data_IF_414035334304
#
_entry.id   IF_414035334304
#
_cell.length_a   1.000
_cell.length_b   1.000
_cell.length_c   1.000
_cell.angle_alpha   90.00
_cell.angle_beta   90.00
_cell.angle_gamma   90.00
#
_symmetry.space_group_name_H-M   'P 1'
#
loop_
_entity.id
_entity.type
_entity.pdbx_description
1 polymer ?
#
# COMPACT_ATOMS: atom_id res chain seq x y z
N UNK A 1 0.53 -3.51 -4.98
CA UNK A 1 -0.40 -4.25 -4.85
C UNK A 1 -1.84 -3.44 -5.36
N UNK A 2 -2.40 -4.12 -6.37
CA UNK A 2 -4.15 -3.69 -6.27
C UNK A 2 -5.17 -4.70 -6.78
N UNK A 3 -4.90 -6.14 -6.49
CA UNK A 3 -5.74 -7.23 -6.26
C UNK A 3 -7.20 -7.33 -5.55
N UNK A 4 -7.67 -6.17 -4.43
CA UNK A 4 -8.52 -6.08 -4.08
C UNK A 4 -10.02 -5.77 -4.69
N UNK A 5 -10.81 -6.03 -5.08
CA UNK A 5 -12.18 -6.03 -5.15
C UNK A 5 -12.35 -4.65 -4.96
N UNK A 6 -12.30 -3.96 -3.84
CA UNK A 6 -12.76 -2.38 -3.84
C UNK A 6 -14.17 -2.50 -3.29
N UNK A 7 -14.86 -3.29 -2.59
CA UNK A 7 -16.26 -3.21 -2.35
C UNK A 7 -17.10 -2.61 -1.81
N UNK A 8 -16.20 -1.80 -0.75
CA UNK A 8 -16.37 -0.90 0.08
C UNK A 8 -16.94 0.94 -0.97
N UNK A 9 -16.45 0.80 -1.93
CA UNK A 9 -16.62 1.90 -2.67
C UNK A 9 -18.12 2.34 -3.60
N UNK A 10 -18.98 0.87 -3.48
CA UNK A 10 -20.25 1.19 -3.99
C UNK A 10 -20.28 0.92 -5.65
N UNK A 11 -18.98 1.25 -6.37
CA UNK A 11 -18.87 1.74 -7.67
C UNK A 11 -19.06 0.49 -8.46
N UNK A 12 -19.27 0.97 -9.93
CA UNK A 12 -19.31 -0.52 -11.11
C UNK A 12 -17.75 -1.03 -11.09
N UNK A 13 -16.71 -0.36 -11.16
CA UNK A 13 -15.49 -0.47 -10.62
C UNK A 13 -14.49 -0.64 -9.94
N UNK A 14 -13.66 -1.14 -9.73
CA UNK A 14 -12.45 -1.76 -8.63
C UNK A 14 -12.02 -0.07 -8.69
N UNK A 15 -11.63 0.11 -7.17
CA UNK A 15 -11.36 1.43 -6.41
C UNK A 15 -10.04 1.92 -7.35
N UNK A 16 -9.04 0.87 -7.51
CA UNK A 16 -7.80 1.42 -8.10
C UNK A 16 -8.16 1.98 -10.27
N UNK A 17 -8.93 1.56 -10.32
CA UNK A 17 -9.35 2.10 -11.79
C UNK A 17 -10.53 3.53 -11.55
N UNK A 18 -10.48 3.99 -10.67
CA UNK A 18 -11.03 5.13 -10.94
C UNK A 18 -10.34 6.24 -10.91
N UNK A 19 -10.82 7.48 -11.66
CA UNK A 19 -10.61 8.40 -12.04
C UNK A 19 -10.12 9.54 -10.87
N UNK A 20 -8.17 9.90 -11.14
CA UNK A 20 -8.28 10.65 -10.38
C UNK A 20 -7.06 11.59 -11.08
N UNK A 21 -7.74 13.16 -11.00
CA UNK A 21 -6.95 13.89 -12.20
C UNK A 21 -7.03 13.96 -13.75
N UNK A 22 -7.78 12.65 -14.29
CA UNK A 22 -7.78 12.58 -15.76
C UNK A 22 -7.02 11.26 -15.98
N UNK A 23 -6.18 10.51 -14.54
CA UNK A 23 -5.68 9.05 -14.95
C UNK A 23 -6.49 8.11 -13.78
N UNK A 24 -6.28 6.77 -13.91
CA UNK A 24 -6.27 6.02 -12.78
C UNK A 24 -5.63 6.08 -12.16
N UNK A 25 -6.40 6.14 -10.47
CA UNK A 25 -5.56 5.58 -9.45
C UNK A 25 -4.38 4.64 -9.57
N UNK A 26 -4.64 4.11 -10.20
CA UNK A 26 -3.29 2.60 -10.12
C UNK A 26 -2.44 3.24 -10.82
N UNK A 27 -2.73 3.92 -12.30
CA UNK A 27 -1.66 4.85 -13.27
C UNK A 27 -0.93 5.65 -12.70
N UNK A 28 -1.40 6.44 -11.98
CA UNK A 28 -0.78 7.71 -10.94
C UNK A 28 0.36 7.29 -10.17
N UNK A 29 -0.40 6.25 -9.46
CA UNK A 29 0.37 5.40 -8.33
C UNK A 29 1.88 4.37 -8.76
N UNK A 30 1.93 4.08 -9.85
CA UNK A 30 2.88 3.87 -10.57
C UNK A 30 3.70 4.86 -11.22
N UNK A 31 3.37 6.03 -11.86
CA UNK A 31 3.72 6.95 -12.26
C UNK A 31 4.60 7.45 -11.36
N UNK A 32 4.73 7.73 -9.96
CA UNK A 32 4.76 8.13 -8.79
C UNK A 32 6.88 7.56 -8.62
N UNK A 33 6.30 5.62 -8.71
CA UNK A 33 7.73 5.06 -8.48
C UNK A 33 8.43 5.63 -9.56
N UNK A 34 8.00 5.86 -10.90
CA UNK A 34 8.83 5.30 -11.90
C UNK A 34 9.69 7.51 -12.00
N UNK A 35 8.86 8.16 -11.53
CA UNK A 35 9.63 9.58 -10.94
C UNK A 35 10.79 9.23 -10.08
N UNK A 36 10.60 8.50 -9.38
CA UNK A 36 11.62 8.06 -7.86
C UNK A 36 12.74 7.69 -8.50
N UNK A 37 12.34 6.48 -9.26
CA UNK A 37 13.28 5.64 -10.03
C UNK A 37 12.52 5.50 -11.30
N UNK A 38 13.40 6.34 -12.76
CA UNK A 38 13.35 5.26 -14.17
C UNK A 38 13.14 4.05 -14.60
N UNK A 39 14.57 3.73 -13.66
CA UNK A 39 14.56 2.12 -13.77
C UNK A 39 14.38 0.95 -12.97
N UNK A 40 13.42 1.64 -12.31
CA UNK A 40 12.47 0.70 -11.40
C UNK A 40 11.79 -0.33 -11.87
N UNK A 41 12.05 -1.64 -11.71
CA UNK A 41 10.69 -2.58 -12.12
C UNK A 41 9.77 -2.62 -11.55
N UNK A 42 8.46 -2.32 -12.21
CA UNK A 42 7.02 -2.32 -11.77
C UNK A 42 6.48 -4.05 -11.87
N UNK A 43 5.94 -4.70 -10.73
CA UNK A 43 5.10 -5.68 -10.03
C UNK A 43 3.54 -5.21 -10.10
N UNK A 44 2.89 -5.11 -11.19
CA UNK A 44 1.62 -4.83 -10.88
C UNK A 44 0.51 -6.06 -10.33
N UNK A 45 0.25 -6.08 -9.63
CA UNK A 45 -0.64 -7.23 -9.28
C UNK A 45 -2.12 -6.96 -9.50
N UNK A 46 -2.72 -7.63 -10.15
CA UNK A 46 -4.34 -7.65 -10.37
C UNK A 46 -4.91 -8.98 -10.24
N UNK A 47 -6.65 -8.60 -9.97
CA UNK A 47 -7.53 -9.96 -10.30
C UNK A 47 -7.56 -10.55 -11.72
N UNK A 48 -7.43 -11.60 -11.70
CA UNK A 48 -6.96 -11.90 -13.44
C UNK A 48 -8.29 -11.20 -14.31
N UNK A 49 -9.35 -11.45 -14.42
CA UNK A 49 -10.73 -10.67 -14.88
C UNK A 49 -10.22 -9.23 -15.19
N UNK A 50 -9.15 -8.33 -14.21
CA UNK A 50 -9.18 -6.98 -14.71
C UNK A 50 -7.52 -6.85 -15.19
N UNK A 51 -6.96 -7.91 -15.85
CA UNK A 51 -5.70 -8.17 -16.49
C UNK A 51 -5.74 -7.56 -18.01
N UNK A 52 -6.95 -7.89 -18.66
CA UNK A 52 -7.19 -7.76 -19.83
C UNK A 52 -7.18 -5.91 -19.67
N UNK A 53 -8.60 -5.61 -18.87
CA UNK A 53 -8.74 -4.75 -18.71
C UNK A 53 -8.12 -3.38 -18.59
N UNK A 54 -6.95 -3.48 -17.58
CA UNK A 54 -5.52 -2.65 -17.43
C UNK A 54 -4.79 -2.73 -18.71
N UNK A 55 -4.72 -3.89 -19.79
CA UNK A 55 -3.84 -3.49 -20.65
C UNK A 55 -4.29 -2.39 -21.76
N UNK A 56 -5.78 -2.95 -21.83
CA UNK A 56 -6.37 -2.14 -22.75
C UNK A 56 -6.26 -0.74 -22.16
N UNK A 57 -6.70 -0.49 -20.83
CA UNK A 57 -6.26 1.35 -20.36
C UNK A 57 -5.16 1.47 -20.67
N UNK A 58 -4.10 1.01 -20.18
CA UNK A 58 -2.40 1.75 -20.73
C UNK A 58 -2.19 1.73 -22.36
N UNK A 59 -2.85 0.86 -22.90
CA UNK A 59 -2.76 0.95 -24.46
C UNK A 59 -3.70 2.43 -25.22
N UNK A 60 -4.92 2.48 -24.69
CA UNK A 60 -5.92 3.53 -24.65
C UNK A 60 -5.68 4.84 -24.35
N UNK A 61 -4.37 5.01 -23.33
CA UNK A 61 -3.82 6.02 -22.22
C UNK A 61 -2.59 6.16 -23.03
N UNK A 62 -2.15 5.59 -24.03
CA UNK A 62 -0.07 5.58 -24.34
C UNK A 62 0.51 5.62 -22.57
N UNK A 63 -0.23 4.61 -22.25
CA UNK A 63 1.17 4.73 -20.44
C UNK A 63 1.36 3.66 -20.89
N UNK A 64 2.78 4.11 -21.40
CA UNK A 64 4.14 3.21 -22.01
C UNK A 64 5.21 3.29 -20.92
N UNK A 65 4.76 1.84 -19.91
CA UNK A 65 5.25 1.23 -18.17
C UNK A 65 5.95 0.09 -18.47
N UNK A 66 7.24 -0.38 -18.92
CA UNK A 66 7.14 -1.90 -18.86
C UNK A 66 6.18 -2.51 -17.25
N UNK A 67 5.74 -3.88 -17.29
CA UNK A 67 4.94 -3.75 -16.52
C UNK A 67 5.32 -5.44 -16.47
N UNK A 68 5.31 -5.66 -15.11
CA UNK A 68 5.54 -7.50 -14.89
C UNK A 68 3.92 -7.75 -14.71
N UNK A 69 2.28 -8.20 -15.43
CA UNK A 69 1.28 -8.21 -14.77
C UNK A 69 1.41 -9.29 -14.36
N UNK A 70 0.66 -9.89 -12.47
CA UNK A 70 0.93 -10.96 -11.96
C UNK A 70 -0.55 -11.31 -11.62
N UNK A 71 -1.45 -12.20 -11.54
CA UNK A 71 -2.47 -12.68 -11.15
C UNK A 71 -2.31 -12.63 -9.37
N UNK A 72 -3.60 -11.65 -8.69
CA UNK A 72 -3.72 -11.68 -7.41
C UNK A 72 -4.40 -13.34 -7.02
N UNK A 73 -3.95 -13.56 -5.70
CA UNK A 73 -4.53 -14.66 -4.77
C UNK A 73 -5.27 -14.77 -4.22
N UNK A 74 -5.85 -15.83 -3.45
CA UNK A 74 -6.87 -15.44 -2.80
C UNK A 74 -6.96 -14.52 -1.57
N UNK A 75 -5.89 -14.17 -1.10
CA UNK A 75 -5.89 -13.08 -0.16
C UNK A 75 -4.69 -12.35 -0.38
N UNK A 76 -4.74 -10.81 0.41
CA UNK A 76 -3.54 -9.73 0.14
C UNK A 76 -1.94 -10.95 0.33
N UNK A 77 -1.92 -11.92 0.86
CA UNK A 77 -0.30 -12.66 1.58
C UNK A 77 -0.26 -13.59 0.21
N UNK A 78 -1.38 -14.59 -0.13
CA UNK A 78 -1.36 -14.82 -1.68
C UNK A 78 -0.91 -13.95 -2.95
N UNK A 79 -1.22 -13.26 -3.15
CA UNK A 79 -1.02 -11.84 -3.93
C UNK A 79 0.17 -11.55 -4.06
N UNK A 80 1.10 -11.28 -2.50
CA UNK A 80 2.03 -10.73 -2.90
C UNK A 80 3.19 -11.89 -2.95
N UNK A 81 3.01 -13.00 -1.72
CA UNK A 81 4.14 -14.21 -2.40
C UNK A 81 3.89 -14.73 -4.26
N UNK A 82 2.91 -14.40 -4.97
CA UNK A 82 2.67 -14.41 -6.21
C UNK A 82 3.69 -13.81 -6.92
N UNK A 83 3.52 -12.19 -6.49
CA UNK A 83 4.68 -11.37 -7.17
C UNK A 83 5.78 -11.67 -7.25
N UNK A 84 6.02 -12.09 -5.58
CA UNK A 84 7.95 -12.23 -4.85
C UNK A 84 8.21 -13.62 -5.73
N UNK A 85 7.67 -13.93 -6.30
CA UNK A 85 8.03 -14.85 -7.56
C UNK A 85 8.98 -14.68 -8.36
N UNK A 86 8.27 -13.39 -9.21
CA UNK A 86 8.88 -12.51 -10.05
C UNK A 86 10.52 -11.62 -10.06
N UNK A 87 10.37 -11.28 -8.73
CA UNK A 87 11.71 -10.47 -8.06
C UNK A 87 12.84 -11.54 -7.97
N UNK A 88 14.08 -11.17 -8.55
CA UNK A 88 15.03 -12.05 -7.86
C UNK A 88 16.12 -11.71 -6.49
N UNK A 89 16.39 -12.55 -6.67
CA UNK A 89 17.75 -12.49 -5.07
C UNK A 89 18.50 -11.30 -5.18
N UNK A 90 19.10 -10.14 -4.59
CA UNK A 90 19.93 -9.00 -4.51
C UNK A 90 19.84 -8.04 -4.53
N UNK A 91 17.46 -8.11 -4.85
CA UNK A 91 17.05 -6.49 -4.97
C UNK A 91 16.44 -6.02 -3.29
N UNK A 92 16.11 -4.83 -3.58
CA UNK A 92 15.46 -4.80 -2.50
C UNK A 92 13.56 -4.46 -3.36
N UNK A 93 12.93 -4.22 -2.38
CA UNK A 93 11.44 -5.12 -2.81
C UNK A 93 10.62 -4.01 -1.83
N UNK A 94 9.86 -2.95 -2.70
CA UNK A 94 8.75 -2.46 -2.08
C UNK A 94 7.61 -3.26 -2.18
N UNK A 95 6.82 -2.94 -1.32
CA UNK A 95 5.33 -3.09 -1.41
C UNK A 95 4.87 -2.10 -1.66
N UNK A 96 3.86 -2.23 -2.32
CA UNK A 96 2.87 -0.75 -2.21
C UNK A 96 1.35 -1.05 -2.39
N UNK A 97 0.53 -0.38 -1.93
CA UNK A 97 -0.96 -0.09 -1.94
C UNK A 97 -1.11 0.49 -3.38
N UNK A 98 -1.57 -0.18 -4.66
CA UNK A 98 -1.97 0.66 -5.73
C UNK A 98 -3.31 1.41 -5.83
N UNK A 99 -3.62 2.30 -4.21
CA UNK A 99 -4.53 3.11 -4.14
C UNK A 99 -4.03 3.86 -2.96
N UNK A 100 -2.12 4.15 -3.06
CA UNK A 100 -2.03 5.42 -2.46
C UNK A 100 -0.84 6.26 -3.07
N UNK A 101 -1.66 7.40 -4.23
CA UNK A 101 -1.32 7.73 -5.50
C UNK A 101 -0.05 9.06 -4.78
N UNK A 102 -0.38 9.59 -3.36
CA UNK A 102 -0.07 10.50 -3.04
C UNK A 102 1.48 10.53 -2.07
N UNK A 103 1.58 9.26 -2.53
CA UNK A 103 3.60 9.18 -1.70
C UNK A 103 4.00 10.16 -2.29
N UNK A 104 5.48 11.07 -1.92
CA UNK A 104 6.14 11.56 -2.54
C UNK A 104 7.27 11.07 -3.59
N UNK A 105 7.65 11.37 -4.92
CA UNK A 105 9.20 10.64 -5.24
C UNK A 105 10.40 10.34 -3.95
N UNK A 106 10.41 11.95 -3.42
CA UNK A 106 11.70 11.69 -2.10
C UNK A 106 11.59 10.75 -1.21
N UNK A 107 10.03 10.57 -0.64
CA UNK A 107 10.08 9.03 0.18
C UNK A 107 9.97 8.37 -0.42
N UNK A 108 9.70 7.61 -1.54
CA UNK A 108 10.34 6.53 -2.23
C UNK A 108 11.55 6.17 -1.81
N UNK A 109 12.39 7.39 -2.72
CA UNK A 109 14.21 7.12 -2.51
C UNK A 109 14.23 7.53 -1.24
N UNK A 110 14.03 7.92 -0.02
CA UNK A 110 14.64 7.69 1.08
C UNK A 110 14.01 6.13 1.88
N UNK A 111 12.75 5.71 1.25
CA UNK A 111 12.96 4.62 1.97
C UNK A 111 13.56 2.75 0.93
N UNK A 112 14.13 3.00 0.12
CA UNK A 112 15.28 2.24 -0.46
C UNK A 112 16.51 2.63 0.37
N UNK A 113 17.21 3.84 0.11
CA UNK A 113 18.43 3.80 0.81
C UNK A 113 18.37 3.85 2.42
N UNK A 114 17.19 4.08 2.90
CA UNK A 114 17.08 2.84 4.64
C UNK A 114 17.25 2.00 4.32
N UNK A 115 16.68 1.27 3.45
CA UNK A 115 16.48 -0.36 3.40
C UNK A 115 18.15 -1.02 2.67
N UNK A 116 18.57 -0.84 2.39
CA UNK A 116 20.16 -1.26 1.96
C UNK A 116 20.48 -1.81 3.06
N UNK A 117 20.28 -1.32 4.24
CA UNK A 117 21.50 -1.70 5.38
C UNK A 117 20.41 -2.38 6.51
N UNK A 118 18.70 -2.38 6.58
CA UNK A 118 18.46 -3.43 7.21
C UNK A 118 17.21 -4.30 6.60
N UNK A 119 16.87 -5.09 7.67
CA UNK A 119 15.86 -6.23 6.66
C UNK A 119 14.85 -5.76 5.89
N UNK A 120 14.11 -4.34 6.29
CA UNK A 120 13.29 -3.68 5.88
C UNK A 120 12.86 -2.41 6.75
N UNK A 121 12.22 -1.24 6.27
CA UNK A 121 11.61 -0.37 6.20
C UNK A 121 10.38 -0.22 6.34
N UNK A 122 9.44 0.37 7.22
CA UNK A 122 8.01 0.95 7.41
C UNK A 122 7.92 1.54 7.67
N UNK A 123 7.46 2.85 6.78
CA UNK A 123 6.48 4.29 6.63
C UNK A 123 5.70 4.25 7.86
N UNK A 124 5.51 5.19 8.76
CA UNK A 124 4.51 5.35 9.89
C UNK A 124 4.31 6.78 9.92
N UNK A 125 3.02 6.73 10.33
CA UNK A 125 2.36 7.68 10.98
C UNK A 125 1.85 8.07 12.22
N UNK A 126 1.62 9.18 13.05
CA UNK A 126 1.59 9.11 14.91
C UNK A 126 0.17 9.06 14.49
N UNK A 127 -0.91 8.88 15.70
CA UNK A 127 -2.13 8.55 15.42
C UNK A 127 -2.87 10.39 16.16
N UNK A 128 -3.04 10.69 15.62
CA UNK A 128 -3.52 12.41 15.67
C UNK A 128 -5.19 12.15 16.88
N UNK A 129 -6.00 11.08 16.63
CA UNK A 129 -7.15 10.90 17.43
C UNK A 129 -7.06 10.29 18.70
N UNK A 130 -8.01 10.70 19.80
CA UNK A 130 -7.49 10.30 20.75
C UNK A 130 -7.96 8.61 20.49
N UNK A 131 -7.23 7.72 20.47
CA UNK A 131 -7.48 6.20 20.44
C UNK A 131 -8.51 5.55 21.60
N UNK A 132 -9.42 4.47 21.18
CA UNK A 132 -10.16 3.96 22.58
C UNK A 132 -10.07 2.11 22.25
N UNK A 133 -9.98 1.57 22.68
CA UNK A 133 -10.37 -0.04 23.12
C UNK A 133 -11.31 0.19 23.13
N UNK A 134 -12.35 -0.57 22.56
CA UNK A 134 -14.02 -0.44 22.59
C UNK A 134 -13.99 -2.43 22.28
N UNK A 135 -15.08 -2.66 22.54
CA UNK A 135 -15.97 -4.09 22.37
C UNK A 135 -17.68 -3.64 21.81
N UNK A 136 -18.15 -4.46 21.22
CA UNK A 136 -19.35 -4.41 21.06
C UNK A 136 -20.05 -4.67 22.17
N UNK A 137 -21.25 -4.00 22.38
CA UNK A 137 -22.12 -4.15 23.48
C UNK A 137 -23.18 -5.14 23.44
N UNK A 138 -24.42 -5.48 24.26
CA UNK A 138 -25.03 -7.16 23.89
C UNK A 138 -26.00 -6.68 22.63
N UNK A 139 -26.23 -5.31 22.52
CA UNK A 139 -27.00 -4.69 21.48
C UNK A 139 -26.27 -5.16 19.65
N UNK A 140 -24.84 -4.90 20.05
CA UNK A 140 -24.15 -4.81 18.63
C UNK A 140 -24.40 -3.44 17.96
N UNK A 141 -25.03 -2.62 19.02
CA UNK A 141 -25.23 -0.96 18.34
C UNK A 141 -24.47 -0.50 18.57
N UNK A 142 -23.78 -0.23 19.80
CA UNK A 142 -23.54 0.53 20.86
C UNK A 142 -22.25 -0.41 21.27
N UNK A 143 -20.52 0.69 21.49
CA UNK A 143 -19.33 0.05 22.01
C UNK A 143 -19.26 0.36 23.56
N UNK A 144 -18.64 -0.17 23.72
CA UNK A 144 -18.52 -0.34 25.69
C UNK A 144 -16.90 -0.06 25.68
N UNK A 145 -16.33 0.73 26.69
CA UNK A 145 -14.99 0.75 27.00
C UNK A 145 -14.31 -1.01 27.75
N UNK A 146 -13.33 -1.39 27.07
CA UNK A 146 -12.86 -2.61 27.82
C UNK A 146 -12.09 -2.22 29.07
N UNK A 147 -12.56 -2.19 30.10
CA UNK A 147 -11.75 -2.08 31.28
C UNK A 147 -10.36 -2.77 31.40
N UNK A 148 -9.24 -1.26 32.21
CA UNK A 148 -7.92 -1.81 31.89
C UNK A 148 -7.48 -1.47 30.39
N UNK A 149 -7.86 -1.61 29.62
CA UNK A 149 -7.55 -1.30 28.09
C UNK A 149 -7.34 -0.09 27.30
N UNK A 150 -6.66 0.91 28.23
CA UNK A 150 -6.11 1.98 27.98
C UNK A 150 -5.04 2.23 26.59
N UNK A 151 -5.04 2.95 25.89
CA UNK A 151 -4.43 2.71 24.62
C UNK A 151 -3.40 4.37 24.59
N UNK A 152 -1.97 4.30 25.07
CA UNK A 152 -1.44 5.54 24.66
C UNK A 152 -1.27 5.71 23.55
N UNK A 153 -1.76 6.88 23.13
CA UNK A 153 -1.52 7.53 21.05
C UNK A 153 -0.15 7.83 21.01
N UNK A 154 0.48 8.35 22.28
CA UNK A 154 2.16 8.65 21.78
C UNK A 154 2.79 7.23 21.24
N UNK A 155 2.22 6.36 21.65
CA UNK A 155 2.98 4.90 21.26
C UNK A 155 2.10 4.48 19.98
N UNK A 156 1.00 5.28 19.48
CA UNK A 156 0.22 4.28 18.67
C UNK A 156 0.83 5.19 17.09
N UNK A 157 0.98 4.56 15.93
CA UNK A 157 1.57 4.53 14.62
C UNK A 157 0.68 3.92 14.01
N UNK A 158 0.49 4.96 12.54
CA UNK A 158 -0.32 3.80 11.79
C UNK A 158 0.75 3.88 10.62
N UNK A 159 0.72 2.27 10.13
CA UNK A 159 1.85 2.13 9.16
C UNK A 159 1.04 2.19 7.78
N UNK A 160 2.06 2.93 6.76
CA UNK A 160 2.16 3.00 5.39
C UNK A 160 2.66 2.11 4.59
N UNK A 161 2.42 2.46 3.12
CA UNK A 161 3.38 1.50 2.60
C UNK A 161 3.74 2.76 1.45
N UNK A 162 4.65 2.84 0.85
CA UNK A 162 5.72 1.49 0.11
C UNK A 162 5.93 0.92 1.65
N UNK A 163 6.59 -0.42 2.07
CA UNK A 163 7.11 -1.06 2.92
C UNK A 163 8.71 -1.72 1.87
N UNK A 164 9.60 -1.40 2.13
CA UNK A 164 10.83 -1.58 1.52
C UNK A 164 11.47 -2.60 2.57
N UNK A 165 11.97 -3.91 1.58
CA UNK A 165 12.28 -4.78 2.13
C UNK A 165 13.89 -5.63 1.87
N UNK A 166 14.73 -6.27 2.20
CA UNK A 166 15.79 -7.02 0.92
C UNK A 166 15.20 -7.95 0.61
N UNK A 167 15.08 -8.65 -0.54
CA UNK A 167 14.30 -9.86 -1.49
C UNK A 167 14.34 -10.95 -0.46
N UNK A 168 15.72 -11.40 -0.42
CA UNK A 168 15.66 -12.92 0.30
C UNK A 168 14.86 -12.83 1.88
N UNK A 169 14.90 -11.89 2.54
CA UNK A 169 14.18 -11.86 3.58
C UNK A 169 12.63 -11.62 3.41
N UNK A 170 12.31 -10.80 2.48
CA UNK A 170 10.69 -10.60 2.51
C UNK A 170 9.72 -12.00 1.50
N UNK A 171 11.47 -12.67 0.88
CA UNK A 171 10.53 -14.04 0.38
C UNK A 171 10.73 -15.26 1.15
N UNK A 172 11.87 -15.12 2.04
CA UNK A 172 11.72 -16.68 2.95
C UNK A 172 10.68 -16.26 4.19
N UNK A 173 9.98 -15.11 4.62
CA UNK A 173 8.65 -14.69 5.53
C UNK A 173 7.83 -15.34 4.73
N UNK A 174 8.03 -14.73 3.77
CA UNK A 174 6.28 -15.04 2.56
C UNK A 174 6.29 -16.87 2.40
N UNK A 175 7.61 -17.96 2.68
CA UNK A 175 7.57 -18.89 2.68
C UNK A 175 6.93 -19.73 4.03
N UNK A 176 6.76 -19.05 4.68
CA UNK A 176 5.63 -19.42 5.77
C UNK A 176 4.05 -19.91 5.94
N UNK A 177 3.52 -20.49 6.04
CA UNK A 177 2.40 -21.14 5.72
C UNK A 177 1.47 -19.59 6.63
N UNK A 178 -0.03 -19.08 5.87
CA UNK A 178 -0.54 -17.80 5.95
C UNK A 178 -1.12 -18.24 7.40
N UNK A 179 -1.14 -17.20 7.94
CA UNK A 179 -2.12 -16.95 9.30
C UNK A 179 -2.78 -15.68 8.80
N UNK A 180 -4.03 -15.95 9.24
CA UNK A 180 -5.15 -14.25 9.39
C UNK A 180 -4.52 -13.72 10.56
N UNK A 181 -3.05 -13.74 11.33
CA UNK A 181 -3.14 -12.17 11.87
C UNK A 181 -1.64 -11.57 11.14
N UNK A 182 -1.54 -11.85 9.48
CA UNK A 182 -1.23 -11.28 8.93
C UNK A 182 -1.95 -9.71 8.55
N UNK A 183 -1.95 -8.81 9.15
CA UNK A 183 -2.07 -7.75 8.09
C UNK A 183 -1.70 -6.70 7.20
N UNK A 184 -0.35 -6.99 7.16
CA UNK A 184 -0.07 -5.88 6.27
C UNK A 184 2.23 -7.12 5.89
N UNK A 185 2.72 -6.34 5.19
CA UNK A 185 4.03 -7.24 5.12
C UNK A 185 4.98 -7.39 5.78
N UNK A 186 5.03 -6.44 7.09
CA UNK A 186 5.96 -5.99 8.12
C UNK A 186 5.59 -7.22 9.24
N UNK A 187 4.09 -7.32 9.37
CA UNK A 187 3.59 -8.65 10.14
C UNK A 187 4.33 -9.81 9.94
N UNK A 188 4.12 -9.95 8.82
CA UNK A 188 5.08 -11.28 7.87
C UNK A 188 6.25 -11.27 8.46
N UNK A 189 6.71 -10.08 8.37
CA UNK A 189 8.54 -10.07 8.16
C UNK A 189 8.44 -10.67 9.80
N UNK A 190 8.25 -9.60 10.57
CA UNK A 190 7.87 -9.84 12.16
C UNK A 190 7.93 -11.25 12.27
N UNK A 191 7.20 -11.73 12.16
CA UNK A 191 6.83 -13.23 12.66
C UNK A 191 7.75 -14.01 12.10
N UNK A 192 8.26 -13.65 10.42
CA UNK A 192 9.74 -14.49 10.27
C UNK A 192 10.66 -14.42 11.43
N UNK A 193 10.69 -13.66 12.54
CA UNK A 193 11.41 -13.31 13.48
C UNK A 193 13.01 -12.15 13.05
N UNK A 194 12.00 -11.01 11.94
CA UNK A 194 12.99 -10.10 11.72
C UNK A 194 12.70 -8.68 12.29
N UNK A 195 13.74 -8.16 12.77
CA UNK A 195 13.66 -6.80 13.27
C UNK A 195 13.55 -5.84 12.48
N UNK A 196 12.16 -4.94 11.90
CA UNK A 196 12.32 -3.81 11.15
C UNK A 196 12.22 -2.61 11.82
N UNK A 197 12.92 -1.58 10.76
CA UNK A 197 13.30 -0.61 10.93
C UNK A 197 12.17 0.63 10.42
N UNK A 198 11.57 1.92 11.30
CA UNK A 198 10.55 2.58 11.38
C UNK A 198 10.91 3.72 10.93
N UNK A 199 10.25 4.49 10.32
CA UNK A 199 10.43 6.38 9.72
C UNK A 199 9.56 6.83 9.36
N UNK A 200 9.19 8.10 9.46
CA UNK A 200 7.74 9.29 9.40
C UNK A 200 7.55 9.00 8.08
N UNK A 201 6.38 8.86 7.98
CA UNK A 201 5.66 8.48 6.55
C UNK A 201 5.05 10.07 6.29
N UNK A 202 3.80 9.78 5.83
CA UNK A 202 3.36 11.20 4.87
C UNK A 202 2.08 11.35 5.09
N UNK A 203 1.15 11.97 5.50
CA UNK A 203 -0.01 12.42 6.26
C UNK A 203 -1.13 12.66 5.17
N UNK A 204 -0.78 12.96 4.15
CA UNK A 204 -1.24 12.76 2.84
C UNK A 204 -0.74 11.38 1.67
N UNK A 205 -0.30 10.83 2.07
CA UNK A 205 -0.03 9.19 1.47
C UNK A 205 -0.96 8.46 2.32
N UNK A 206 -2.63 8.56 1.81
CA UNK A 206 -3.59 8.58 2.00
C UNK A 206 -4.00 7.03 1.42
N UNK A 207 -4.55 6.06 2.15
CA UNK A 207 -5.17 4.97 1.60
C UNK A 207 -6.54 5.62 0.56
N UNK A 208 -6.74 5.23 -0.24
CA UNK A 208 -8.06 5.32 -1.39
C UNK A 208 -8.86 3.96 -0.77
N UNK A 209 -9.83 4.06 0.59
CA UNK A 209 -10.52 2.83 0.79
C UNK A 209 -12.43 3.52 0.79
N UNK A 210 -12.80 4.79 0.38
CA UNK A 210 -13.90 5.17 0.71
C UNK A 210 -13.89 6.60 -0.30
N UNK A 211 -15.43 6.96 -0.65
CA UNK A 211 -15.41 7.69 -1.53
C UNK A 211 -14.83 8.64 -0.58
N UNK A 212 -14.67 9.30 0.00
CA UNK A 212 -14.54 10.59 0.96
C UNK A 212 -13.22 10.59 0.42
N UNK A 213 -12.05 9.22 0.67
CA UNK A 213 -10.49 9.32 0.41
C UNK A 213 -10.41 9.98 -0.83
N UNK A 214 -11.54 9.24 -1.84
CA UNK A 214 -11.47 9.88 -3.67
C UNK A 214 -11.49 11.56 -3.34
N UNK A 215 -12.69 11.90 -2.73
CA UNK A 215 -12.60 13.25 -2.56
C UNK A 215 -11.24 14.23 -2.03
N UNK A 216 -11.05 13.73 -1.07
CA UNK A 216 -9.71 14.48 -0.48
C UNK A 216 -8.75 14.16 -1.63
N UNK A 217 -8.31 13.41 -1.95
CA UNK A 217 -7.28 12.77 -2.40
C UNK A 217 -7.24 13.63 -3.90
N UNK A 218 -8.61 13.94 -4.68
CA UNK A 218 -8.89 14.97 -5.70
C UNK A 218 -8.27 16.16 -5.04
N UNK A 219 -8.52 17.03 -4.16
CA UNK A 219 -8.78 18.36 -3.67
C UNK A 219 -7.15 18.13 -3.63
N UNK A 220 -6.40 17.21 -3.04
CA UNK A 220 -4.43 17.51 -2.73
C UNK A 220 -3.81 17.68 -4.46
N UNK A 221 -4.63 16.80 -5.56
CA UNK A 221 -4.14 16.17 -6.40
C UNK A 221 -4.12 17.81 -7.49
N UNK A 222 -5.05 18.28 -7.31
CA UNK A 222 -5.62 19.78 -7.61
C UNK A 222 -4.55 21.08 -7.08
N UNK A 223 -4.34 21.25 -6.00
CA UNK A 223 -3.57 21.68 -5.01
C UNK A 223 -2.07 21.28 -6.08
N UNK A 224 -1.73 20.26 -6.23
CA UNK A 224 -0.56 19.83 -6.35
C UNK A 224 0.19 20.23 -7.99
N UNK A 225 -0.92 20.03 -8.63
CA UNK A 225 -0.96 20.60 -10.24
C UNK A 225 -1.20 21.83 -10.34
N UNK A 226 -1.70 22.98 -9.30
CA UNK A 226 -1.26 24.25 -9.35
C UNK A 226 -0.06 25.05 -9.05
N UNK A 227 0.65 24.09 -8.16
CA UNK A 227 1.97 24.11 -7.89
C UNK A 227 2.10 24.37 -6.35
N UNK A 228 1.40 23.79 -5.72
CA UNK A 228 1.55 23.98 -3.70
C UNK A 228 2.30 22.78 -3.59
N UNK A 229 3.16 23.28 -2.88
CA UNK A 229 4.54 22.04 -2.36
C UNK A 229 3.54 21.77 -1.16
N UNK A 230 4.01 20.29 -0.62
CA UNK A 230 3.48 19.84 0.42
C UNK A 230 4.54 19.60 1.37
#
# INVERSE_FOLDING_TARGET
MAAGSGSRMGADRPKQFLELGGKAVLQRTIEVFLEADPDITVVTVLPEQFISYWKDYCYSRNFICPQILVKGGITRFHSVRNALARIPEGALVAVHDGVRPLITPAKIRELFDLAENCPGVVPVVPCVDTMKVLQPSESKEIWSEIPGCEADRSELFGAQTPQVFQSEIIKAAYGMPYDTAFTDDASVVSRYGKSLSYTMGERLNIKITTPEDLILARAVTAALEEGYSL
#
